data_IF_465933102988
#
_entry.id   IF_465933102988
#
_cell.length_a   1.000
_cell.length_b   1.000
_cell.length_c   1.000
_cell.angle_alpha   90.00
_cell.angle_beta   90.00
_cell.angle_gamma   90.00
#
_symmetry.space_group_name_H-M   'P 1'
#
loop_
_entity.id
_entity.type
_entity.pdbx_description
1 polymer ?
#
# COMPACT_ATOMS: atom_id res chain seq x y z
N UNK A 1 31.02 -2.29 -4.51
CA UNK A 1 29.60 -1.59 -4.48
C UNK A 1 28.81 -1.13 -5.39
N UNK A 2 27.77 -2.19 -5.79
CA UNK A 2 26.94 -2.13 -7.15
C UNK A 2 26.03 -1.47 -6.48
N UNK A 3 25.78 -0.54 -6.87
CA UNK A 3 24.06 0.21 -6.12
C UNK A 3 23.45 0.33 -7.56
N UNK A 4 22.51 0.25 -7.59
CA UNK A 4 21.69 -0.10 -8.85
C UNK A 4 21.65 -0.92 -10.21
N UNK A 5 21.62 -2.14 -10.02
CA UNK A 5 21.42 -3.21 -11.24
C UNK A 5 19.87 -2.97 -11.28
N UNK A 6 19.49 -1.82 -12.11
CA UNK A 6 18.03 -1.48 -12.54
C UNK A 6 16.83 -2.20 -12.92
N UNK A 7 17.47 -3.50 -13.45
CA UNK A 7 16.31 -4.41 -13.80
C UNK A 7 15.78 -5.24 -12.42
N UNK A 8 16.61 -5.30 -11.43
CA UNK A 8 16.19 -5.77 -10.68
C UNK A 8 15.49 -5.10 -9.23
N UNK A 9 15.51 -3.83 -9.52
CA UNK A 9 14.40 -2.42 -9.06
C UNK A 9 13.05 -3.52 -9.85
N UNK A 10 12.68 -3.05 -10.51
CA UNK A 10 11.47 -3.38 -11.66
C UNK A 10 11.13 -4.92 -11.13
N UNK A 11 12.09 -5.76 -11.73
CA UNK A 11 11.38 -6.90 -11.53
C UNK A 11 10.78 -7.43 -10.11
N UNK A 12 11.49 -6.52 -9.01
CA UNK A 12 10.79 -6.74 -7.79
C UNK A 12 9.54 -5.97 -7.69
N UNK A 13 9.41 -4.63 -7.91
CA UNK A 13 8.13 -4.35 -8.13
C UNK A 13 7.28 -4.83 -8.70
N UNK A 14 7.23 -5.79 -9.11
CA UNK A 14 6.25 -6.69 -10.72
C UNK A 14 5.62 -7.37 -9.57
N UNK A 15 6.56 -8.65 -9.12
CA UNK A 15 6.64 -9.37 -8.27
C UNK A 15 5.74 -8.89 -6.17
N UNK A 16 5.93 -7.83 -6.44
CA UNK A 16 5.21 -7.11 -4.82
C UNK A 16 3.78 -6.81 -5.52
N UNK A 17 3.85 -6.22 -7.10
CA UNK A 17 2.49 -6.06 -7.69
C UNK A 17 1.64 -7.17 -7.61
N UNK A 18 2.39 -8.64 -8.06
CA UNK A 18 1.56 -9.53 -8.29
C UNK A 18 0.85 -10.05 -7.02
N UNK A 19 1.75 -10.25 -6.12
CA UNK A 19 1.10 -10.32 -4.72
C UNK A 19 0.03 -9.40 -4.51
N UNK A 20 0.16 -7.85 -4.50
CA UNK A 20 -0.65 -6.70 -4.48
C UNK A 20 -2.21 -6.96 -4.54
N UNK A 21 -1.85 -7.51 -6.26
CA UNK A 21 -3.28 -7.90 -7.05
C UNK A 21 -3.76 -9.27 -6.46
N UNK A 22 -3.23 -10.22 -6.37
CA UNK A 22 -3.60 -11.40 -5.28
C UNK A 22 -4.02 -11.00 -3.97
N UNK A 23 -3.44 -10.22 -3.52
CA UNK A 23 -4.77 -9.64 -2.12
C UNK A 23 -5.70 -8.83 -2.23
N UNK A 24 -5.58 -8.20 -3.71
CA UNK A 24 -7.09 -7.34 -4.06
C UNK A 24 -7.71 -8.40 -4.20
N UNK A 25 -7.66 -9.31 -5.66
CA UNK A 25 -8.67 -10.29 -5.60
C UNK A 25 -9.42 -11.34 -4.71
N UNK A 26 -8.34 -12.10 -4.02
CA UNK A 26 -8.74 -12.50 -2.69
C UNK A 26 -9.88 -11.82 -2.07
N UNK A 27 -9.54 -10.82 -1.22
CA UNK A 27 -10.47 -9.65 -0.90
C UNK A 27 -11.89 -9.44 -1.37
N UNK A 28 -11.43 -9.12 -2.80
CA UNK A 28 -12.77 -8.99 -3.97
C UNK A 28 -13.90 -9.99 -4.03
N UNK A 29 -13.02 -11.48 -3.71
CA UNK A 29 -13.76 -12.28 -3.97
C UNK A 29 -14.63 -12.60 -2.89
N UNK A 30 -14.03 -12.64 -1.37
CA UNK A 30 -14.69 -12.77 -0.33
C UNK A 30 -15.48 -12.28 0.50
N UNK A 31 -15.52 -10.87 -0.53
CA UNK A 31 -16.27 -9.85 0.14
C UNK A 31 -17.48 -10.21 -0.62
N UNK A 32 -17.36 -10.40 -2.08
CA UNK A 32 -18.88 -11.35 -3.23
C UNK A 32 -18.92 -12.41 -2.37
N UNK A 33 -18.73 -13.35 -1.90
CA UNK A 33 -19.12 -14.49 -1.21
C UNK A 33 -19.62 -13.96 0.34
N UNK A 34 -18.94 -13.29 1.35
CA UNK A 34 -19.43 -13.26 2.58
C UNK A 34 -20.34 -12.10 2.80
N UNK A 35 -20.88 -10.67 2.01
CA UNK A 35 -21.31 -9.92 1.74
C UNK A 35 -21.40 -8.74 3.15
N UNK A 36 -20.38 -8.49 2.97
CA UNK A 36 -20.17 -7.16 4.20
C UNK A 36 -20.93 -6.80 4.99
N UNK A 37 -22.05 -6.17 5.87
CA UNK A 37 -22.50 -5.62 6.44
C UNK A 37 -22.58 -3.90 5.77
N UNK A 38 -23.31 -2.92 6.14
CA UNK A 38 -22.52 -1.60 5.70
C UNK A 38 -22.15 -1.03 7.47
N UNK A 39 -22.52 -1.85 8.06
CA UNK A 39 -21.44 -1.34 9.53
C UNK A 39 -19.66 -2.01 9.37
N UNK A 40 -19.64 -3.14 8.94
CA UNK A 40 -18.28 -3.34 8.45
C UNK A 40 -18.23 -2.31 7.18
N UNK A 41 -18.78 -1.98 6.07
CA UNK A 41 -18.00 -1.01 5.07
C UNK A 41 -17.90 0.15 5.64
N UNK A 42 -19.03 0.98 6.91
CA UNK A 42 -18.74 2.00 7.31
C UNK A 42 -17.61 2.90 7.96
N UNK A 43 -17.03 1.28 9.16
CA UNK A 43 -16.28 0.87 9.57
C UNK A 43 -14.88 1.50 8.85
N UNK A 44 -14.51 0.47 8.01
CA UNK A 44 -13.96 0.43 6.54
C UNK A 44 -13.65 2.12 6.11
N UNK A 45 -14.85 2.48 5.73
CA UNK A 45 -14.78 4.00 5.00
C UNK A 45 -14.52 5.34 6.02
N UNK A 46 -14.42 4.89 7.67
CA UNK A 46 -14.03 6.53 7.75
C UNK A 46 -12.48 5.35 8.26
N UNK A 47 -11.53 4.91 7.57
CA UNK A 47 -10.22 5.06 7.18
C UNK A 47 -9.98 5.74 5.79
N UNK A 48 -11.03 6.35 5.12
CA UNK A 48 -10.89 7.21 3.88
C UNK A 48 -10.85 8.91 4.81
N UNK A 49 -10.13 9.92 4.53
CA UNK A 49 -9.97 11.15 5.05
C UNK A 49 -11.23 11.71 4.90
N UNK A 50 -11.88 12.30 6.06
CA UNK A 50 -13.16 13.08 6.03
C UNK A 50 -12.67 14.38 5.11
N UNK A 51 -11.84 14.79 4.65
CA UNK A 51 -11.40 16.13 4.24
C UNK A 51 -11.50 15.97 2.92
N UNK A 52 -11.76 14.45 1.98
CA UNK A 52 -12.32 14.31 0.99
C UNK A 52 -14.16 14.56 0.58
N UNK A 53 -14.46 14.11 1.49
CA UNK A 53 -16.11 13.77 2.09
C UNK A 53 -16.49 15.55 1.28
N UNK A 54 -16.17 16.48 2.06
CA UNK A 54 -16.90 17.51 2.02
C UNK A 54 -16.01 18.54 0.60
N UNK A 55 -15.26 18.10 0.10
CA UNK A 55 -14.53 19.01 -1.59
C UNK A 55 -15.56 18.47 -2.63
N UNK A 56 -15.95 18.98 -3.12
CA UNK A 56 -16.84 19.41 -4.68
C UNK A 56 -16.23 19.66 -5.99
N UNK A 57 -15.91 19.42 -7.18
CA UNK A 57 -15.26 19.49 -8.41
C UNK A 57 -14.28 19.57 -8.11
N UNK A 58 -12.65 20.23 -9.19
CA UNK A 58 -11.05 20.24 -9.14
C UNK A 58 -11.06 19.96 -7.87
N UNK A 59 -11.35 20.71 -6.91
CA UNK A 59 -10.96 20.15 -5.52
C UNK A 59 -10.87 19.19 -4.57
N UNK A 60 -11.65 18.20 -5.39
CA UNK A 60 -11.92 16.85 -5.04
C UNK A 60 -10.66 16.19 -5.10
N UNK A 61 -10.08 16.43 -6.72
CA UNK A 61 -9.22 15.70 -7.67
C UNK A 61 -7.91 15.92 -6.81
N UNK A 62 -8.45 17.76 -6.82
CA UNK A 62 -6.21 17.76 -6.11
C UNK A 62 -6.18 17.30 -4.47
N UNK A 63 -7.45 17.33 -3.87
CA UNK A 63 -7.58 16.47 -3.02
C UNK A 63 -6.79 15.11 -2.65
N UNK A 64 -7.64 14.43 -3.72
CA UNK A 64 -6.96 13.10 -3.51
C UNK A 64 -5.79 12.84 -4.59
N UNK A 65 -5.09 13.67 -5.06
CA UNK A 65 -3.71 13.58 -5.70
C UNK A 65 -2.81 13.77 -4.54
N UNK A 66 -3.18 14.51 -3.82
CA UNK A 66 -2.56 14.66 -2.61
C UNK A 66 -2.22 14.01 -1.65
N UNK A 67 -3.54 13.21 -0.75
CA UNK A 67 -3.38 12.03 -0.05
C UNK A 67 -2.64 11.06 -0.87
N UNK A 68 -3.10 10.75 -1.91
CA UNK A 68 -2.41 9.13 -2.26
C UNK A 68 -1.25 9.62 -3.13
N UNK A 69 -0.54 10.47 -3.66
CA UNK A 69 0.39 10.67 -4.29
C UNK A 69 1.43 11.55 -3.42
N UNK A 70 0.98 11.93 -1.99
CA UNK A 70 1.79 12.50 -1.57
C UNK A 70 1.98 12.31 0.11
N UNK A 71 1.01 12.19 0.71
CA UNK A 71 0.47 11.52 2.14
C UNK A 71 0.73 10.59 2.56
N UNK A 72 0.32 9.44 1.53
CA UNK A 72 0.32 7.81 1.49
C UNK A 72 2.20 7.66 1.86
N UNK A 73 2.89 8.19 0.53
CA UNK A 73 4.37 8.11 0.26
C UNK A 73 5.02 8.71 1.20
N UNK A 74 4.57 9.61 1.82
CA UNK A 74 5.44 9.97 2.98
C UNK A 74 5.19 9.25 4.16
N UNK A 75 3.97 8.55 4.51
CA UNK A 75 3.58 7.34 5.92
C UNK A 75 4.75 6.46 5.57
N UNK A 76 4.73 5.94 4.21
CA UNK A 76 5.83 5.04 3.86
C UNK A 76 6.75 4.94 4.33
N UNK A 77 7.48 6.64 3.84
CA UNK A 77 8.73 7.20 4.40
C UNK A 77 9.11 7.25 5.50
N UNK A 78 8.11 7.38 6.52
CA UNK A 78 8.04 7.00 8.09
C UNK A 78 8.71 5.68 8.57
N UNK A 79 7.56 4.88 8.19
CA UNK A 79 7.75 3.39 8.76
C UNK A 79 8.93 3.19 7.97
N UNK A 80 9.57 3.19 6.96
CA UNK A 80 10.91 2.37 6.62
C UNK A 80 11.83 2.54 7.29
N UNK A 81 11.97 3.85 8.02
CA UNK A 81 13.00 4.07 9.19
C UNK A 81 13.19 2.93 10.14
N UNK A 82 11.66 2.91 10.82
CA UNK A 82 11.76 1.73 11.73
C UNK A 82 12.58 0.56 11.04
N UNK A 83 13.53 -0.27 11.67
CA UNK A 83 14.44 -1.29 11.53
C UNK A 83 13.63 -2.61 11.42
N UNK A 84 12.14 -2.50 11.28
CA UNK A 84 11.02 -3.74 10.51
C UNK A 84 11.34 -3.84 9.34
N UNK A 85 11.41 -4.91 8.51
CA UNK A 85 11.70 -5.50 7.42
C UNK A 85 10.32 -5.19 6.60
N UNK A 86 9.05 -5.05 6.47
CA UNK A 86 7.64 -5.15 6.09
C UNK A 86 7.02 -3.94 6.37
N UNK A 87 7.57 -3.20 7.10
CA UNK A 87 6.20 -2.27 7.63
C UNK A 87 6.18 -1.20 6.94
N UNK A 88 6.77 -0.48 6.00
CA UNK A 88 6.49 0.07 5.56
C UNK A 88 5.42 -0.25 4.10
N UNK A 89 5.40 -1.57 4.00
CA UNK A 89 4.27 -2.17 2.71
C UNK A 89 2.95 -2.61 3.29
N UNK A 90 2.83 -2.03 4.63
CA UNK A 90 1.39 -1.68 5.09
C UNK A 90 0.29 -1.40 4.44
N UNK A 91 0.85 0.33 4.46
CA UNK A 91 -0.32 0.86 3.21
C UNK A 91 -1.06 0.26 2.35
N UNK A 92 0.08 -0.42 1.16
CA UNK A 92 0.36 -0.96 0.09
C UNK A 92 -0.89 -2.70 0.29
N UNK A 93 -0.72 -2.89 1.27
CA UNK A 93 -1.21 -4.57 1.90
C UNK A 93 -2.85 -3.90 2.50
N UNK A 94 -2.88 -2.71 3.02
CA UNK A 94 -4.15 -1.98 3.22
C UNK A 94 -5.30 -1.44 2.43
N UNK A 95 -4.63 -0.65 1.12
CA UNK A 95 -5.28 -0.21 -0.02
C UNK A 95 -5.84 -1.45 -0.57
N UNK A 96 -4.61 -2.56 -1.05
CA UNK A 96 -5.25 -3.55 -1.87
C UNK A 96 -6.25 -4.34 -0.93
N UNK A 97 -6.40 -4.50 0.02
CA UNK A 97 -7.68 -5.22 0.78
C UNK A 97 -8.98 -4.21 0.60
N UNK A 98 -8.83 -2.64 0.99
CA UNK A 98 -9.73 -2.09 1.33
C UNK A 98 -10.38 -2.23 -0.29
N UNK A 99 -9.94 -1.86 -1.13
CA UNK A 99 -10.24 -1.74 -2.74
C UNK A 99 -11.38 -2.85 -2.82
N UNK A 100 -10.35 -3.88 -2.86
CA UNK A 100 -11.03 -5.71 -2.87
C UNK A 100 -12.55 -5.51 -2.04
N UNK A 101 -13.05 -5.13 -0.98
CA UNK A 101 -13.77 -5.01 0.01
C UNK A 101 -14.61 -3.98 -0.71
N UNK A 102 -14.39 -3.19 -0.93
CA UNK A 102 -14.83 -1.73 -1.64
C UNK A 102 -16.00 -2.13 -2.57
N UNK A 103 -14.98 -2.92 -3.73
CA UNK A 103 -15.95 -3.12 -5.02
C UNK A 103 -16.86 -4.66 -4.79
N UNK A 104 -16.65 -5.54 -3.99
CA UNK A 104 -17.61 -6.83 -3.82
C UNK A 104 -18.91 -6.07 -2.97
N UNK A 105 -18.67 -5.35 -1.94
CA UNK A 105 -19.54 -4.41 -1.45
C UNK A 105 -20.15 -3.70 -2.67
N UNK A 106 -19.54 -3.21 -3.48
CA UNK A 106 -20.49 -2.35 -4.38
C UNK A 106 -21.32 -2.99 -5.54
N UNK A 107 -20.95 -4.18 -5.81
CA UNK A 107 -21.55 -4.91 -6.34
C UNK A 107 -23.04 -5.88 -5.86
N UNK A 108 -23.10 -6.18 -4.30
CA UNK A 108 -23.76 -6.26 -3.71
C UNK A 108 -25.27 -4.75 -3.76
N UNK A 109 -25.04 -3.98 -3.10
CA UNK A 109 -25.76 -2.74 -3.14
C UNK A 109 -26.81 -2.72 -4.57
N UNK A 110 -25.73 -2.78 -5.80
CA UNK A 110 -26.80 -3.24 -6.66
C UNK A 110 -25.81 -3.15 -8.01
N UNK A 111 -26.53 -4.37 -8.40
CA UNK A 111 -25.32 -5.70 -9.93
C UNK A 111 -24.97 -4.78 -10.72
N UNK A 112 -25.84 -4.05 -11.48
CA UNK A 112 -25.85 -3.49 -12.20
C UNK A 112 -25.09 -1.76 -12.22
N UNK A 113 -25.33 -1.02 -11.22
CA UNK A 113 -24.68 0.20 -11.05
C UNK A 113 -23.00 -0.13 -10.50
N UNK A 114 -22.70 -1.21 -9.75
CA UNK A 114 -21.75 -1.75 -9.06
C UNK A 114 -20.75 -2.32 -9.97
N UNK A 115 -21.19 -3.26 -11.03
CA UNK A 115 -20.35 -3.33 -11.95
C UNK A 115 -19.46 -2.25 -12.84
N UNK A 116 -20.81 -1.39 -12.88
CA UNK A 116 -20.22 -0.42 -14.28
C UNK A 116 -19.19 0.46 -13.27
N UNK A 117 -19.37 0.24 -11.89
CA UNK A 117 -18.41 1.31 -11.03
C UNK A 117 -17.29 0.41 -10.47
N UNK A 118 -17.06 -0.94 -10.69
CA UNK A 118 -15.65 -1.68 -10.90
C UNK A 118 -15.45 -1.57 -11.92
N UNK A 119 -15.68 -1.78 -12.79
CA UNK A 119 -15.15 -1.67 -14.34
C UNK A 119 -14.05 0.14 -14.48
N UNK A 120 -15.48 1.08 -14.15
CA UNK A 120 -14.97 2.31 -14.50
C UNK A 120 -13.48 2.49 -13.18
N UNK A 121 -13.67 2.46 -12.36
CA UNK A 121 -12.53 2.60 -11.50
C UNK A 121 -11.72 1.97 -10.93
N UNK A 122 -11.09 0.32 -11.85
CA UNK A 122 -10.43 -0.55 -12.10
C UNK A 122 -8.88 -0.03 -12.80
N UNK A 123 -8.91 0.80 -13.49
CA UNK A 123 -7.69 1.21 -14.44
C UNK A 123 -7.34 1.79 -12.96
N UNK A 124 -8.16 3.15 -12.52
CA UNK A 124 -7.46 4.13 -11.16
C UNK A 124 -6.85 3.15 -9.94
N UNK A 125 -7.42 1.88 -9.48
CA UNK A 125 -6.98 1.06 -8.37
C UNK A 125 -5.85 0.37 -8.73
N UNK A 126 -5.62 -0.32 -9.88
CA UNK A 126 -4.81 -1.05 -10.48
C UNK A 126 -2.92 -0.18 -10.37
N UNK A 127 -3.50 1.06 -10.97
CA UNK A 127 -2.31 2.56 -11.17
C UNK A 127 -1.72 2.44 -9.72
N UNK A 128 -2.65 2.93 -8.69
CA UNK A 128 -2.14 3.68 -7.52
C UNK A 128 -1.77 2.02 -6.68
N UNK A 129 -2.16 0.80 -7.11
CA UNK A 129 -1.36 -0.35 -6.09
C UNK A 129 0.00 -0.44 -6.86
N UNK A 130 0.38 0.01 -8.12
CA UNK A 130 1.61 -0.45 -9.03
C UNK A 130 2.65 1.04 -8.75
N UNK A 131 1.92 2.28 -7.95
CA UNK A 131 2.69 3.41 -7.91
C UNK A 131 3.18 2.65 -6.49
N UNK A 132 2.48 2.27 -5.71
CA UNK A 132 2.82 2.09 -4.11
C UNK A 132 3.91 1.08 -4.01
N UNK A 133 3.64 -0.36 -5.18
CA UNK A 133 4.86 -1.43 -5.37
C UNK A 133 6.31 -0.89 -6.11
N UNK A 134 5.69 0.58 -6.73
CA UNK A 134 7.47 1.22 -6.83
C UNK A 134 7.92 1.57 -5.30
N UNK A 135 7.39 1.96 -4.75
CA UNK A 135 7.99 3.23 -3.48
C UNK A 135 8.58 1.50 -2.93
N UNK A 136 7.36 0.52 -2.13
CA UNK A 136 7.75 -0.32 -1.52
C UNK A 136 9.00 -1.16 -1.91
N UNK A 137 9.37 -1.30 -2.84
CA UNK A 137 10.23 -1.52 -3.85
C UNK A 137 11.70 -0.79 -3.68
N UNK A 138 11.76 0.20 -3.36
CA UNK A 138 12.26 1.41 -3.32
C UNK A 138 12.64 1.24 -1.76
N UNK A 139 12.13 1.61 -0.85
CA UNK A 139 12.33 1.08 0.46
C UNK A 139 12.75 0.11 1.04
N UNK A 140 12.19 -1.30 0.52
CA UNK A 140 12.65 -2.17 1.16
C UNK A 140 14.88 -2.03 0.39
N UNK A 141 15.22 -1.63 -0.08
CA UNK A 141 16.58 -1.51 -0.09
C UNK A 141 16.92 -0.44 0.49
N UNK A 142 16.21 0.45 0.69
CA UNK A 142 16.81 1.62 1.71
C UNK A 142 16.91 1.16 3.32
N UNK A 143 15.42 0.39 3.60
CA UNK A 143 15.27 -0.45 4.98
C UNK A 143 16.60 -1.35 5.28
N UNK A 144 17.14 -2.35 4.36
CA UNK A 144 17.76 -3.13 3.94
C UNK A 144 19.09 -2.60 4.42
N UNK A 145 19.45 -1.51 3.65
CA UNK A 145 21.07 -0.83 4.47
C UNK A 145 20.94 -0.43 5.67
N UNK A 146 19.51 0.41 5.94
CA UNK A 146 19.55 0.73 7.72
C UNK A 146 20.35 -0.27 8.54
N UNK A 147 18.52 -1.13 8.44
CA UNK A 147 19.23 -2.73 9.27
C UNK A 147 20.91 -3.20 9.43
N UNK A 148 21.08 -3.10 8.15
CA UNK A 148 22.82 -3.16 8.14
C UNK A 148 23.77 -2.86 8.87
N UNK A 149 23.70 -1.69 8.54
CA UNK A 149 24.33 -0.12 9.22
C UNK A 149 24.11 -0.26 11.01
N UNK A 150 23.18 -0.64 11.28
CA UNK A 150 22.20 -0.83 12.75
C UNK A 150 23.24 -2.58 13.14
N UNK A 151 22.95 -2.86 12.47
CA UNK A 151 23.87 -4.59 13.40
C UNK A 151 24.93 -4.42 13.15
N UNK A 152 25.70 -3.56 12.10
CA UNK A 152 27.06 -3.63 11.94
C UNK A 152 27.68 -3.02 12.95
N UNK A 153 27.08 -1.97 13.71
CA UNK A 153 27.26 -0.89 14.71
C UNK A 153 27.29 -2.07 15.80
N UNK A 154 26.35 -2.90 16.34
CA UNK A 154 26.33 -2.82 17.66
C UNK A 154 27.01 -4.60 17.60
N UNK A 155 27.57 -5.17 16.45
CA UNK A 155 28.33 -6.23 16.10
C UNK A 155 29.84 -5.15 16.51
N UNK A 156 30.18 -4.61 16.28
CA UNK A 156 31.21 -4.03 16.19
C UNK A 156 31.63 -3.17 18.19
N UNK A 157 30.60 -2.90 18.72
CA UNK A 157 30.29 -2.35 19.79
C UNK A 157 30.83 -3.82 20.90
N UNK A 158 30.02 -4.86 20.35
CA UNK A 158 30.06 -6.48 21.15
C UNK A 158 31.48 -6.66 21.05
N UNK A 159 32.62 -6.36 19.70
CA UNK A 159 33.80 -7.26 19.47
C UNK A 159 34.67 -6.36 20.34
N UNK A 160 34.64 -5.01 20.63
CA UNK A 160 35.15 -4.05 21.43
C UNK A 160 35.20 -4.51 22.97
N UNK A 161 34.24 -4.51 23.19
CA UNK A 161 33.51 -4.98 24.84
C UNK A 161 34.03 -6.27 25.15
N UNK A 162 34.65 -6.95 24.42
CA UNK A 162 35.26 -8.44 24.35
C UNK A 162 36.99 -8.40 24.27
N UNK A 163 37.55 -7.49 24.21
CA UNK A 163 38.68 -7.08 24.13
C UNK A 163 39.36 -6.12 25.21
N UNK A 164 38.41 -5.80 26.28
CA UNK A 164 38.48 -4.94 27.45
C UNK A 164 38.52 -6.04 28.48
#
# INVERSE_FOLDING_TARGET
MSYTNNQNYFKRSLKIFSIAVALFLISFILSIIFNPSIDIFTSLSNYVPSTLNNSQGLNKVWKYIMHNGVQIPWQMLFLFLIPIPFLYALNMIFTSIISGVAFGFAIHLSFYKGTIMVISSLPHTLLEILAMCFIVSCLYKLNRAIIRKICNFFRKYKKNKLFL
#
